data_IF_307965172290
#
_entry.id   IF_307965172290
#
_cell.length_a   1.000
_cell.length_b   1.000
_cell.length_c   1.000
_cell.angle_alpha   90.00
_cell.angle_beta   90.00
_cell.angle_gamma   90.00
#
_symmetry.space_group_name_H-M   'P 1'
#
loop_
_entity.id
_entity.type
_entity.pdbx_description
1 polymer ?
#
# COMPACT_ATOMS: atom_id res chain seq x y z
N UNK A 1 -0.04 9.52 16.54
CA UNK A 1 0.01 7.92 15.57
C UNK A 1 1.43 7.67 15.89
N UNK A 2 2.38 8.51 15.19
CA UNK A 2 3.65 7.86 14.79
C UNK A 2 4.48 8.23 16.69
N UNK A 3 3.96 9.09 16.91
CA UNK A 3 4.87 9.32 18.39
C UNK A 3 4.56 8.11 19.54
N UNK A 4 2.88 7.43 19.01
CA UNK A 4 2.91 6.74 20.11
C UNK A 4 3.55 4.66 19.57
N UNK A 5 3.96 4.75 17.67
CA UNK A 5 4.42 3.61 17.69
C UNK A 5 6.06 4.07 18.32
N UNK A 6 6.67 5.15 18.12
CA UNK A 6 8.26 4.97 18.86
C UNK A 6 8.06 4.33 20.36
N UNK A 7 6.82 4.62 21.18
CA UNK A 7 7.10 4.32 22.18
C UNK A 7 6.51 2.57 22.64
N UNK A 8 6.02 1.88 21.68
CA UNK A 8 5.46 1.02 22.26
C UNK A 8 6.87 0.14 21.59
N UNK A 9 6.74 -1.02 22.64
CA UNK A 9 7.77 -2.46 22.12
C UNK A 9 7.13 -3.01 21.13
N UNK A 10 7.95 -3.49 20.10
CA UNK A 10 7.83 -4.00 18.46
C UNK A 10 8.23 -5.29 18.90
N UNK A 11 7.21 -6.17 18.73
CA UNK A 11 8.00 -7.46 18.17
C UNK A 11 7.91 -8.22 17.32
N UNK A 12 7.97 -7.70 15.74
CA UNK A 12 8.69 -7.46 14.49
C UNK A 12 8.27 -6.96 13.58
N UNK A 13 9.38 -6.95 12.45
CA UNK A 13 9.30 -5.93 11.54
C UNK A 13 7.68 -5.74 10.90
N UNK A 14 7.31 -4.41 10.57
CA UNK A 14 6.40 -3.89 10.28
C UNK A 14 6.35 -2.78 9.53
N UNK A 15 5.94 -2.75 8.13
CA UNK A 15 5.68 -1.55 6.99
C UNK A 15 4.18 -1.38 7.35
N UNK A 16 3.89 0.04 7.86
CA UNK A 16 2.43 0.55 8.48
C UNK A 16 2.35 1.94 7.14
N UNK A 17 1.71 2.02 6.65
CA UNK A 17 0.79 2.96 5.80
C UNK A 17 -0.08 4.08 6.80
N UNK A 18 -0.11 5.59 7.02
CA UNK A 18 -0.40 6.34 7.45
C UNK A 18 -1.34 7.48 6.71
N UNK A 19 -2.59 8.09 6.99
CA UNK A 19 -2.88 8.85 6.30
C UNK A 19 -4.16 9.37 7.92
N UNK A 20 -3.84 10.89 7.41
CA UNK A 20 -5.15 11.32 8.67
C UNK A 20 -5.80 12.43 7.29
N UNK A 21 -7.20 13.10 8.36
CA UNK A 21 -7.97 13.61 7.83
C UNK A 21 -7.64 14.99 7.52
N UNK A 22 -6.48 15.45 7.25
CA UNK A 22 -5.52 16.67 7.20
C UNK A 22 -5.39 16.55 5.68
N UNK A 23 -5.08 15.26 5.28
CA UNK A 23 -3.91 14.84 4.43
C UNK A 23 -3.10 14.52 4.67
N UNK A 24 -2.61 14.65 5.68
CA UNK A 24 -1.03 13.91 6.05
C UNK A 24 -0.83 12.30 5.92
N UNK A 25 0.52 12.08 5.18
CA UNK A 25 -0.01 10.67 4.56
C UNK A 25 2.12 10.46 5.26
N UNK A 26 2.45 9.14 5.68
CA UNK A 26 3.53 9.10 6.17
C UNK A 26 3.76 7.43 5.59
N UNK A 27 4.74 6.98 5.47
CA UNK A 27 4.86 5.32 5.72
C UNK A 27 6.01 5.03 6.47
N UNK A 28 5.87 4.27 8.12
CA UNK A 28 6.43 3.70 8.93
C UNK A 28 6.67 2.68 9.04
N UNK A 29 8.29 2.54 9.24
CA UNK A 29 8.59 0.75 8.98
C UNK A 29 9.01 1.28 10.46
N UNK A 30 8.75 -0.12 10.88
CA UNK A 30 8.79 -0.18 12.41
C UNK A 30 9.13 -1.71 12.64
N UNK A 31 10.64 -1.50 13.38
CA UNK A 31 11.62 -2.75 13.89
C UNK A 31 11.83 -2.75 15.23
N UNK A 32 12.59 -3.78 15.66
CA UNK A 32 12.78 -3.72 17.03
C UNK A 32 13.80 -2.62 17.44
N UNK A 33 14.78 -2.15 16.26
CA UNK A 33 15.66 -0.93 16.78
C UNK A 33 14.66 0.06 16.62
N UNK A 34 14.06 0.34 16.62
CA UNK A 34 13.16 1.61 16.63
C UNK A 34 12.16 1.73 15.22
N UNK A 35 11.71 2.81 14.74
CA UNK A 35 11.00 3.49 13.72
C UNK A 35 11.79 4.68 12.80
N UNK A 36 11.48 4.26 11.44
CA UNK A 36 11.55 5.29 10.20
C UNK A 36 10.13 5.67 10.20
N UNK A 37 10.50 6.74 9.49
CA UNK A 37 9.52 7.68 8.96
C UNK A 37 9.97 8.28 7.44
N UNK A 38 9.04 7.70 6.29
CA UNK A 38 9.01 8.37 5.40
C UNK A 38 7.64 8.78 5.21
N UNK A 39 8.10 10.19 4.38
CA UNK A 39 6.80 11.99 4.03
C UNK A 39 6.91 11.62 3.04
N UNK A 40 5.77 12.34 1.88
CA UNK A 40 5.82 12.85 0.82
C UNK A 40 7.30 14.13 0.68
N UNK A 41 7.76 13.49 -0.87
CA UNK A 41 9.09 13.94 -0.78
C UNK A 41 9.28 14.89 -2.12
N UNK A 42 10.42 14.96 -3.19
CA UNK A 42 10.38 16.21 -4.26
C UNK A 42 9.61 15.07 -4.93
N UNK A 43 9.28 13.97 -5.11
CA UNK A 43 9.00 13.27 -6.35
C UNK A 43 7.26 13.38 -6.04
N UNK A 44 6.29 13.85 -5.12
CA UNK A 44 5.46 14.14 -5.73
C UNK A 44 4.65 14.01 -4.23
N UNK A 45 3.35 14.13 -3.96
CA UNK A 45 2.47 13.95 -2.73
C UNK A 45 2.20 12.56 -2.36
N UNK A 46 3.20 11.92 -2.51
CA UNK A 46 2.62 10.22 -2.40
C UNK A 46 4.15 9.35 -1.25
N UNK A 47 3.12 8.29 -0.85
CA UNK A 47 4.26 7.22 -0.48
C UNK A 47 4.03 6.30 -1.05
N UNK A 48 5.05 5.16 -0.90
CA UNK A 48 4.67 4.09 -1.48
C UNK A 48 5.30 3.11 -0.37
N UNK A 49 4.53 1.68 -0.16
CA UNK A 49 5.39 0.30 0.22
C UNK A 49 5.17 -0.65 0.10
N UNK A 50 6.23 -1.63 -0.06
CA UNK A 50 6.00 -2.74 0.04
C UNK A 50 6.51 -3.99 1.12
N UNK A 51 6.43 -5.38 0.54
CA UNK A 51 7.34 -6.21 2.18
C UNK A 51 8.57 -6.15 1.67
N UNK A 52 9.41 -4.82 1.87
CA UNK A 52 10.69 -4.76 2.28
C UNK A 52 10.48 -3.25 2.86
N UNK A 53 12.09 -3.39 3.82
CA UNK A 53 12.38 -1.70 4.41
C UNK A 53 13.04 -1.03 3.01
N UNK A 54 12.85 -0.06 3.53
CA UNK A 54 13.86 0.93 2.54
C UNK A 54 14.67 1.76 3.14
N UNK A 55 14.55 2.35 4.19
CA UNK A 55 15.48 2.70 5.78
C UNK A 55 16.58 1.77 5.81
N UNK A 56 17.35 2.62 6.53
CA UNK A 56 18.42 1.39 7.44
C UNK A 56 18.17 0.78 8.32
N UNK A 57 16.64 0.02 8.85
CA UNK A 57 16.50 -0.72 9.09
C UNK A 57 16.34 -1.83 8.33
N UNK A 58 16.59 -1.70 7.07
CA UNK A 58 16.71 -3.14 5.95
C UNK A 58 18.34 -4.01 6.34
N UNK A 59 17.64 -5.11 6.35
CA UNK A 59 18.44 -6.12 6.45
C UNK A 59 18.73 -6.40 4.64
N UNK A 60 20.05 -6.47 4.54
CA UNK A 60 20.34 -6.97 2.71
C UNK A 60 19.46 -8.30 2.94
N UNK A 61 18.48 -8.67 1.70
CA UNK A 61 18.20 -9.82 1.63
C UNK A 61 19.32 -10.56 0.68
N UNK A 62 19.31 -11.70 1.44
CA UNK A 62 20.14 -12.51 0.68
C UNK A 62 19.49 -12.81 -1.17
N UNK A 63 20.31 -12.86 -2.11
CA UNK A 63 19.63 -13.34 -3.62
C UNK A 63 19.38 -14.36 -3.59
N UNK A 64 17.88 -13.52 -4.22
CA UNK A 64 16.83 -14.80 -3.95
C UNK A 64 15.70 -14.56 -3.39
N UNK A 65 15.92 -14.18 -2.34
CA UNK A 65 14.91 -14.20 -1.42
C UNK A 65 13.79 -12.95 -1.37
N UNK A 66 13.39 -11.90 -2.33
CA UNK A 66 12.42 -11.67 -2.82
C UNK A 66 11.40 -12.64 -3.64
N UNK A 67 10.78 -13.13 -2.51
CA UNK A 67 9.84 -14.21 -3.56
C UNK A 67 8.53 -13.59 -3.73
N UNK A 68 8.21 -12.38 -3.31
CA UNK A 68 7.45 -11.79 -3.68
C UNK A 68 7.28 -10.58 -4.37
N UNK A 69 8.78 -10.86 -5.15
CA UNK A 69 8.83 -9.48 -5.96
C UNK A 69 8.46 -7.91 -5.40
N UNK A 70 8.77 -7.86 -4.14
CA UNK A 70 8.71 -6.65 -3.60
C UNK A 70 9.14 -5.28 -3.87
N UNK A 71 10.63 -5.36 -4.19
CA UNK A 71 11.44 -4.72 -4.70
C UNK A 71 10.85 -4.14 -6.05
N UNK A 72 10.18 -5.02 -6.88
CA UNK A 72 9.68 -4.60 -8.04
C UNK A 72 8.00 -3.95 -8.61
N UNK A 73 7.23 -4.66 -7.52
CA UNK A 73 6.14 -3.77 -6.73
C UNK A 73 6.44 -2.61 -6.44
N UNK A 74 7.13 -2.32 -5.81
CA UNK A 74 7.77 -1.42 -5.06
C UNK A 74 8.17 -0.21 -6.23
N UNK A 75 9.15 -0.65 -7.27
CA UNK A 75 9.39 0.35 -8.45
C UNK A 75 8.04 0.29 -8.96
N UNK A 76 7.29 -0.36 -9.65
CA UNK A 76 5.94 -0.30 -10.42
C UNK A 76 5.27 0.99 -9.65
N UNK A 77 4.79 0.93 -8.50
CA UNK A 77 4.12 1.86 -7.57
C UNK A 77 4.90 3.29 -7.90
N UNK A 78 5.96 3.37 -7.18
CA UNK A 78 6.79 4.51 -7.46
C UNK A 78 6.68 5.40 -8.83
N UNK A 79 7.43 4.54 -9.36
CA UNK A 79 7.43 4.85 -10.97
C UNK A 79 5.90 5.55 -11.61
N UNK A 80 4.85 4.82 -11.34
CA UNK A 80 3.09 5.00 -11.98
C UNK A 80 2.88 6.46 -11.02
N UNK A 81 3.76 6.54 -9.76
CA UNK A 81 3.37 7.89 -8.72
C UNK A 81 3.92 8.77 -8.97
N UNK A 82 5.21 8.75 -9.66
CA UNK A 82 6.04 10.33 -10.02
C UNK A 82 5.67 10.72 -11.62
N UNK A 83 5.28 9.47 -12.35
CA UNK A 83 4.31 10.21 -13.83
C UNK A 83 3.01 10.47 -13.70
N UNK A 84 1.99 9.94 -12.59
CA UNK A 84 0.37 10.02 -12.96
C UNK A 84 0.21 10.63 -11.50
N UNK A 85 0.55 10.75 -10.48
CA UNK A 85 0.24 10.80 -9.13
C UNK A 85 -0.44 11.89 -8.94
N UNK A 86 -0.52 13.22 -9.56
CA UNK A 86 -0.79 14.03 -9.49
C UNK A 86 -2.56 13.81 -10.27
N UNK A 87 -2.83 13.37 -11.23
CA UNK A 87 -3.71 12.73 -12.26
C UNK A 87 -4.31 11.42 -12.20
N UNK A 88 -4.17 10.88 -11.02
CA UNK A 88 -4.42 9.44 -10.71
C UNK A 88 -6.04 9.76 -10.25
N UNK A 89 -6.68 8.97 -10.73
CA UNK A 89 -8.04 8.91 -10.46
C UNK A 89 -8.46 7.46 -9.52
N UNK A 90 -9.44 7.33 -8.87
CA UNK A 90 -9.78 5.90 -8.58
C UNK A 90 -9.78 4.82 -9.24
N UNK A 91 -10.10 4.88 -10.44
CA UNK A 91 -9.56 4.07 -11.74
C UNK A 91 -8.22 3.83 -12.07
N UNK A 92 -7.44 4.92 -12.05
CA UNK A 92 -6.49 4.49 -12.04
C UNK A 92 -5.56 3.86 -11.06
N UNK A 93 -6.12 4.22 -9.84
CA UNK A 93 -5.84 3.41 -8.82
C UNK A 93 -5.65 1.52 -8.75
N UNK A 94 -7.12 1.73 -9.05
CA UNK A 94 -7.91 -0.18 -9.32
C UNK A 94 -6.76 -0.31 -10.57
N UNK A 95 -6.75 0.50 -11.62
CA UNK A 95 -5.73 -0.42 -12.56
C UNK A 95 -4.47 -0.50 -12.66
N UNK A 96 -3.34 0.44 -11.45
CA UNK A 96 -2.58 -0.19 -11.02
C UNK A 96 -2.29 -0.94 -9.76
N UNK A 97 -3.75 -1.31 -9.34
CA UNK A 97 -3.37 -2.92 -8.54
C UNK A 97 -4.17 -3.89 -9.18
N UNK A 98 -4.55 -3.34 -10.00
CA UNK A 98 -4.83 -4.61 -11.00
C UNK A 98 -3.67 -5.31 -12.14
N UNK A 99 -2.26 -4.57 -12.03
CA UNK A 99 -1.25 -4.87 -12.92
C UNK A 99 -0.84 -4.26 -14.41
N UNK A 100 -2.13 -3.44 -14.52
CA UNK A 100 -2.46 -3.29 -15.68
C UNK A 100 -1.30 -2.06 -15.89
N UNK A 101 -0.84 -1.22 -14.98
CA UNK A 101 0.79 -0.40 -15.19
C UNK A 101 1.99 -1.05 -15.07
N UNK A 102 1.99 -2.24 -14.48
CA UNK A 102 3.18 -2.92 -14.62
C UNK A 102 2.98 -4.05 -13.93
N UNK A 103 4.18 -4.76 -13.18
CA UNK A 103 3.97 -6.03 -12.12
C UNK A 103 3.18 -5.17 -10.69
N UNK A 104 2.08 -5.67 -10.62
CA UNK A 104 1.94 -6.06 -8.83
C UNK A 104 1.33 -6.76 -8.78
N UNK A 105 0.44 -8.16 -9.14
CA UNK A 105 -0.54 -8.95 -8.57
C UNK A 105 -0.34 -10.06 -9.60
N UNK A 106 0.17 -10.32 -10.75
CA UNK A 106 0.38 -11.23 -11.77
C UNK A 106 1.25 -12.08 -11.55
N UNK A 107 0.77 -12.69 -10.37
CA UNK A 107 1.75 -14.00 -9.73
C UNK A 107 1.38 -15.21 -10.20
N UNK A 108 2.23 -16.00 -10.84
CA UNK A 108 2.11 -17.22 -11.02
C UNK A 108 1.21 -18.58 -9.89
N UNK A 109 0.35 -18.83 -10.34
CA UNK A 109 -0.88 -19.48 -9.19
C UNK A 109 0.19 -21.24 -8.74
N UNK A 110 0.28 -21.34 -9.98
CA UNK A 110 1.15 -22.93 -10.05
C UNK A 110 2.33 -22.53 -9.07
N UNK A 111 2.79 -21.64 -8.53
CA UNK A 111 3.41 -21.59 -7.25
C UNK A 111 2.99 -21.59 -6.05
N UNK A 112 1.36 -21.69 -6.17
CA UNK A 112 0.87 -21.46 -4.65
C UNK A 112 0.66 -19.59 -4.68
N UNK A 113 1.06 -18.81 -5.23
CA UNK A 113 1.57 -17.62 -5.20
C UNK A 113 0.25 -17.10 -5.78
N UNK A 114 -0.84 -15.93 -5.20
CA UNK A 114 -1.34 -15.10 -6.04
C UNK A 114 -1.54 -13.66 -4.53
N UNK A 115 -2.19 -12.76 -5.16
CA UNK A 115 -3.02 -11.63 -4.43
C UNK A 115 -4.18 -11.96 -3.72
N UNK A 116 -4.47 -11.94 -2.96
CA UNK A 116 -6.27 -12.98 -1.84
C UNK A 116 -6.91 -11.56 -2.22
N UNK A 117 -6.72 -10.08 -1.85
CA UNK A 117 -7.79 -9.17 -2.10
C UNK A 117 -6.54 -7.85 -2.27
N UNK A 118 -7.49 -7.05 -3.10
CA UNK A 118 -6.92 -5.75 -2.69
C UNK A 118 -8.03 -4.54 -2.41
N UNK A 119 -7.47 -3.73 -1.79
CA UNK A 119 -8.92 -2.48 -1.22
C UNK A 119 -8.29 -1.24 -1.61
N UNK A 120 -9.17 -0.48 -2.13
CA UNK A 120 -9.06 1.29 -2.27
C UNK A 120 -9.73 1.97 -1.31
N UNK A 121 -9.50 2.86 -0.65
CA UNK A 121 -10.07 3.83 0.32
C UNK A 121 -9.80 5.38 -0.54
N UNK A 122 -10.87 5.76 -0.45
CA UNK A 122 -10.63 7.28 -0.85
C UNK A 122 -11.93 8.08 0.18
N UNK A 123 -10.73 8.82 1.40
CA UNK A 123 -10.65 8.89 2.55
C UNK A 123 -11.60 10.40 2.31
N UNK A 124 -11.40 11.50 0.88
CA UNK A 124 -12.27 12.51 0.81
C UNK A 124 -13.84 11.94 0.77
N UNK A 125 -14.05 10.98 0.44
CA UNK A 125 -15.42 10.59 0.14
C UNK A 125 -15.91 9.41 0.80
N UNK A 126 -15.00 9.08 2.05
CA UNK A 126 -15.49 8.10 2.98
C UNK A 126 -16.09 6.67 2.45
N UNK A 127 -14.91 6.32 1.30
CA UNK A 127 -15.42 5.03 0.91
C UNK A 127 -14.45 4.34 0.60
N UNK A 128 -14.67 2.56 1.00
CA UNK A 128 -13.70 1.74 0.34
C UNK A 128 -14.22 1.02 -0.83
N UNK A 129 -13.65 0.35 -1.59
CA UNK A 129 -13.34 -0.63 -2.60
C UNK A 129 -13.08 -1.85 -2.72
N UNK A 130 -13.23 -2.98 -2.48
CA UNK A 130 -12.82 -4.22 -2.14
C UNK A 130 -12.62 -4.99 -3.23
N UNK A 131 -11.61 -5.85 -3.96
CA UNK A 131 -11.59 -6.71 -4.69
C UNK A 131 -11.02 -7.94 -3.99
N UNK A 132 -12.67 -8.75 -3.35
CA UNK A 132 -11.77 -9.92 -2.88
C UNK A 132 -11.50 -10.70 -3.82
N UNK A 133 -10.04 -11.09 -3.68
CA UNK A 133 -9.64 -11.86 -5.24
C UNK A 133 -8.23 -11.48 -5.39
N UNK A 134 -7.77 -11.68 -6.44
CA UNK A 134 -6.71 -10.98 -7.84
C UNK A 134 -7.19 -9.69 -8.07
N UNK A 135 -7.00 -8.36 -8.09
CA UNK A 135 -7.74 -7.24 -8.45
C UNK A 135 -7.44 -7.34 -10.35
N UNK A 136 -6.43 -8.32 -10.68
CA UNK A 136 -6.75 -8.52 -12.26
C UNK A 136 -7.47 -8.97 -12.70
N UNK A 137 -8.54 -10.12 -11.96
CA UNK A 137 -9.42 -10.69 -12.42
C UNK A 137 -10.77 -10.82 -11.93
N UNK A 138 -10.49 -9.65 -10.64
CA UNK A 138 -11.69 -9.69 -9.29
C UNK A 138 -11.77 -8.34 -9.43
N UNK A 139 -13.32 -7.69 -10.00
CA UNK A 139 -13.49 -5.92 -9.89
C UNK A 139 -13.65 -5.84 -8.02
N UNK A 140 -13.47 -4.38 -8.02
CA UNK A 140 -13.43 -3.80 -6.92
C UNK A 140 -14.94 -3.27 -7.24
N UNK A 141 -15.71 -3.85 -5.53
CA UNK A 141 -16.90 -3.48 -5.35
C UNK A 141 -16.75 -2.90 -3.73
N UNK A 142 -18.23 -1.91 -3.44
CA UNK A 142 -18.37 -1.18 -2.52
C UNK A 142 -18.08 -2.12 -1.25
N UNK A 143 -17.24 -1.77 -0.06
CA UNK A 143 -17.30 -2.38 0.66
C UNK A 143 -17.86 -1.51 2.11
N UNK A 144 -19.03 -2.19 2.84
CA UNK A 144 -19.90 -1.35 3.75
C UNK A 144 -18.35 -1.09 4.99
N UNK A 145 -18.45 0.14 5.40
CA UNK A 145 -17.85 0.88 6.34
C UNK A 145 -18.17 0.96 7.72
N UNK A 146 -18.56 0.26 8.78
CA UNK A 146 -19.09 -0.01 9.73
C UNK A 146 -19.56 1.43 10.93
N UNK A 147 -20.14 1.90 10.50
CA UNK A 147 -20.50 3.77 11.31
C UNK A 147 -21.15 4.49 10.18
N UNK A 148 -21.82 4.32 9.08
CA UNK A 148 -22.54 4.43 7.94
C UNK A 148 -23.84 3.94 8.23
N UNK A 149 -24.33 3.83 9.19
CA UNK A 149 -25.95 3.66 9.18
C UNK A 149 -26.61 4.87 8.61
N UNK A 150 -26.88 4.62 7.49
CA UNK A 150 -27.95 5.56 7.10
C UNK A 150 -28.41 7.24 7.27
N UNK A 151 -27.90 7.73 6.12
CA UNK A 151 -28.87 8.79 5.54
C UNK A 151 -30.12 7.94 4.70
N UNK A 152 -31.24 8.09 5.34
CA UNK A 152 -32.37 7.50 4.96
C UNK A 152 -32.83 8.98 4.15
N UNK A 153 -33.28 9.23 3.04
CA UNK A 153 -33.57 10.17 1.79
C UNK A 153 -34.66 10.83 2.69
#
# INVERSE_FOLDING_TARGET
ALDRLRELPLASCQTLTLADKAGNIAVAECGPEGVRVERPGPAGPFVCAANLFRSDLADPLPPGLDTWRAAERYDTMRRVLEQEGETLDLTGVQALLAGRKGFLCQYDRSTGQDTVWSVVCDLTRRRCLLAEGNPGRTAFRPLAVPGEEGGRP
#
